data_IF_660707198376
#
_entry.id   IF_660707198376
#
_cell.length_a   1.000
_cell.length_b   1.000
_cell.length_c   1.000
_cell.angle_alpha   90.00
_cell.angle_beta   90.00
_cell.angle_gamma   90.00
#
_symmetry.space_group_name_H-M   'P 1'
#
loop_
_entity.id
_entity.type
_entity.pdbx_description
1 polymer ?
#
# COMPACT_ATOMS: atom_id res chain seq x y z
N UNK A 1 -0.89 4.73 -20.34
CA UNK A 1 -1.41 4.36 -19.06
C UNK A 1 -1.68 5.66 -18.38
N UNK A 2 -2.62 6.23 -17.93
CA UNK A 2 -2.82 7.38 -16.37
C UNK A 2 -2.24 6.98 -15.75
N UNK A 3 -1.29 7.83 -15.44
CA UNK A 3 -0.39 7.99 -14.20
C UNK A 3 -1.34 8.12 -12.95
N UNK A 4 -1.31 7.05 -11.91
CA UNK A 4 -2.09 7.07 -10.93
C UNK A 4 -1.09 7.62 -9.91
N UNK A 5 -1.78 8.77 -9.28
CA UNK A 5 -0.86 9.48 -8.22
C UNK A 5 -1.31 8.88 -6.82
N UNK A 6 -0.38 8.19 -6.26
CA UNK A 6 -0.73 7.92 -4.92
C UNK A 6 -0.17 8.93 -4.02
N UNK A 7 -1.11 8.65 -3.49
CA UNK A 7 -0.83 9.89 -1.86
C UNK A 7 -1.04 9.36 -0.76
N UNK A 8 -0.63 9.83 0.10
CA UNK A 8 -0.83 9.39 1.73
C UNK A 8 -2.64 9.64 1.92
N UNK A 9 -3.18 8.37 2.93
CA UNK A 9 -4.00 7.87 2.74
C UNK A 9 -4.97 6.88 1.68
N UNK A 10 -4.07 6.84 0.58
CA UNK A 10 -4.74 5.95 -0.52
C UNK A 10 -4.61 4.66 0.16
N UNK A 11 -5.98 3.62 -0.37
CA UNK A 11 -5.71 2.25 -0.02
C UNK A 11 -4.80 1.23 -1.57
N UNK A 12 -4.22 0.73 -0.90
CA UNK A 12 -3.64 -0.33 -1.85
C UNK A 12 -3.58 -2.14 -1.53
N UNK A 13 -3.50 -2.59 -2.64
CA UNK A 13 -3.64 -4.04 -2.32
C UNK A 13 -2.39 -4.65 -2.52
N UNK A 14 -1.15 -5.01 -1.66
CA UNK A 14 -0.14 -5.70 -1.40
C UNK A 14 -0.42 -7.56 -2.09
N UNK A 15 -0.01 -8.08 -2.82
CA UNK A 15 0.18 -9.37 -2.96
C UNK A 15 0.67 -10.20 -1.92
N UNK A 16 -0.17 -11.40 -0.86
CA UNK A 16 0.28 -11.92 0.04
C UNK A 16 0.43 -13.59 -0.29
N UNK A 17 1.42 -14.34 0.21
CA UNK A 17 1.35 -15.65 0.01
C UNK A 17 -0.11 -16.62 1.02
N UNK A 18 -0.24 -15.99 2.00
CA UNK A 18 -1.88 -16.41 2.59
C UNK A 18 -2.46 -15.99 2.04
N UNK A 19 -3.04 -14.98 1.84
CA UNK A 19 -4.19 -14.43 1.66
C UNK A 19 -4.35 -13.93 -0.03
N UNK A 20 -3.56 -13.63 -0.98
CA UNK A 20 -3.30 -13.34 -2.25
C UNK A 20 -3.54 -12.10 -2.72
N UNK A 21 -4.03 -11.20 -1.87
CA UNK A 21 -3.94 -9.45 -2.04
C UNK A 21 -4.48 -9.03 -0.55
N UNK A 22 -3.80 -8.37 0.18
CA UNK A 22 -3.78 -7.92 1.48
C UNK A 22 -3.87 -6.15 1.12
N UNK A 23 -5.00 -5.96 2.11
CA UNK A 23 -5.74 -4.55 1.81
C UNK A 23 -4.70 -3.72 2.78
N UNK A 24 -4.15 -2.49 2.42
CA UNK A 24 -3.05 -1.51 3.15
C UNK A 24 -3.69 -0.18 2.64
N UNK A 25 -2.92 0.69 3.97
CA UNK A 25 -3.26 2.29 3.38
C UNK A 25 -1.90 2.94 3.51
N UNK A 26 -1.69 3.53 2.15
CA UNK A 26 -0.41 4.72 2.09
C UNK A 26 -0.06 5.56 3.61
N UNK A 27 0.83 5.33 4.52
CA UNK A 27 1.05 6.47 5.67
C UNK A 27 1.67 7.12 5.32
N UNK A 28 2.85 6.86 4.24
CA UNK A 28 4.18 7.88 4.24
C UNK A 28 4.71 7.87 2.43
N UNK A 29 4.92 8.74 1.86
CA UNK A 29 5.92 8.96 0.77
C UNK A 29 6.82 9.35 0.92
N UNK A 30 8.27 9.08 0.47
CA UNK A 30 9.39 8.94 0.57
C UNK A 30 9.92 9.39 -0.61
N UNK A 31 9.53 10.09 -1.22
CA UNK A 31 10.60 10.21 -2.75
C UNK A 31 9.80 8.73 -3.65
N UNK A 32 10.11 8.30 -4.05
CA UNK A 32 9.71 6.97 -4.94
C UNK A 32 9.34 5.65 -3.81
N UNK A 33 9.81 5.95 -2.96
CA UNK A 33 9.23 4.46 -1.49
C UNK A 33 8.04 5.28 -1.26
N UNK A 34 6.90 4.15 -1.18
CA UNK A 34 5.74 4.52 -0.13
C UNK A 34 6.18 3.18 1.28
N UNK A 35 5.82 3.88 2.33
CA UNK A 35 5.16 2.62 3.39
C UNK A 35 3.30 2.76 3.97
N UNK A 36 3.23 1.27 3.54
CA UNK A 36 2.20 1.04 3.62
C UNK A 36 1.86 -0.07 5.22
N UNK A 37 0.90 0.68 5.82
CA UNK A 37 0.54 -0.17 6.83
C UNK A 37 -0.55 -1.35 6.54
N UNK A 38 -0.43 -2.63 6.43
CA UNK A 38 -1.61 -3.60 6.21
C UNK A 38 -2.51 -3.40 7.43
N UNK A 39 -4.02 -3.70 7.27
CA UNK A 39 -4.74 -4.18 7.69
C UNK A 39 -4.60 -5.36 8.69
N UNK A 40 -4.07 -6.29 7.85
CA UNK A 40 -3.51 -7.24 9.06
C UNK A 40 -2.53 -7.06 10.13
N UNK A 41 -2.05 -6.38 10.17
CA UNK A 41 -1.07 -5.75 11.28
C UNK A 41 0.23 -6.55 10.82
N UNK A 42 0.69 -7.06 10.02
CA UNK A 42 1.98 -7.82 9.40
C UNK A 42 2.58 -5.93 9.13
N UNK A 43 3.52 -5.08 9.59
CA UNK A 43 4.35 -4.40 8.98
C UNK A 43 5.78 -5.22 8.65
#
# INVERSE_FOLDING_TARGET
GTSVNIIVGSHVWTEDPEEAWIEGEVVEIKGEDATIVTTDGKT
#
